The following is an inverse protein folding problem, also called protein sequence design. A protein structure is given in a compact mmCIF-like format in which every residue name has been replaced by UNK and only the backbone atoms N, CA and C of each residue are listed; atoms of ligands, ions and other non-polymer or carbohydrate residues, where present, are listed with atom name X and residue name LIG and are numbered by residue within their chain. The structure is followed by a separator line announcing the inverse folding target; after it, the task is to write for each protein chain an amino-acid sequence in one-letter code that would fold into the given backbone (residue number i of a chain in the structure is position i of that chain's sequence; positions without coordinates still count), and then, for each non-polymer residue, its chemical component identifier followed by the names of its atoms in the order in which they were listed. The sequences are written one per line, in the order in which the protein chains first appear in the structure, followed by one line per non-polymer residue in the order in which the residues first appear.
data_IF_182298065323
#
_entry.id   IF_182298065323
#
_cell.length_a   1.000
_cell.length_b   1.000
_cell.length_c   1.000
_cell.angle_alpha   90.00
_cell.angle_beta   90.00
_cell.angle_gamma   90.00
#
_symmetry.space_group_name_H-M   'P 1'
#
loop_
_entity.id
_entity.type
_entity.pdbx_description
1 polymer ?
#
# COMPACT_ATOMS: atom_id res chain seq x y z
N UNK A 1 -15.80 43.51 -67.92
CA UNK A 1 -15.03 41.95 -67.32
C UNK A 1 -14.97 42.05 -66.10
N UNK A 2 -14.01 43.35 -66.02
CA UNK A 2 -13.54 43.83 -64.59
C UNK A 2 -14.33 44.05 -63.67
N UNK A 3 -15.61 44.01 -63.17
CA UNK A 3 -17.01 44.15 -62.56
C UNK A 3 -17.30 42.80 -61.72
N UNK A 4 -17.24 42.15 -62.70
CA UNK A 4 -17.37 40.42 -62.04
C UNK A 4 -16.22 40.11 -61.25
N UNK A 5 -15.02 40.10 -61.52
CA UNK A 5 -13.74 39.14 -61.50
C UNK A 5 -13.52 40.31 -60.12
N UNK A 6 -13.90 41.27 -59.74
CA UNK A 6 -14.21 42.01 -58.38
C UNK A 6 -14.93 41.86 -57.52
N UNK A 7 -16.03 41.27 -57.91
CA UNK A 7 -17.44 40.87 -57.10
C UNK A 7 -16.87 38.79 -56.73
N UNK A 8 -16.30 38.07 -57.22
CA UNK A 8 -16.00 36.90 -57.12
C UNK A 8 -14.80 37.40 -56.31
N UNK A 9 -13.46 37.83 -56.69
CA UNK A 9 -12.65 38.14 -55.45
C UNK A 9 -13.20 39.03 -53.77
N UNK A 10 -13.84 39.57 -53.94
CA UNK A 10 -14.93 40.25 -52.81
C UNK A 10 -15.60 38.80 -52.04
N UNK A 11 -16.52 37.60 -52.35
CA UNK A 11 -17.32 36.73 -52.22
C UNK A 11 -15.81 35.59 -51.66
N UNK A 12 -14.67 35.53 -52.55
CA UNK A 12 -13.56 34.49 -51.54
C UNK A 12 -13.17 34.90 -51.11
N UNK A 13 -13.06 36.34 -50.56
CA UNK A 13 -12.36 37.02 -49.36
C UNK A 13 -13.23 37.09 -48.15
N UNK A 14 -14.48 37.27 -48.17
CA UNK A 14 -15.37 37.24 -47.01
C UNK A 14 -15.32 35.52 -46.93
N UNK A 15 -15.23 34.34 -47.99
CA UNK A 15 -15.48 33.23 -47.40
C UNK A 15 -14.35 32.64 -46.49
N UNK A 16 -13.05 33.29 -47.37
CA UNK A 16 -12.23 32.93 -46.52
C UNK A 16 -11.91 33.63 -44.85
N UNK A 17 -12.33 34.51 -44.83
CA UNK A 17 -12.49 35.15 -43.38
C UNK A 17 -13.25 34.75 -42.45
N UNK A 18 -14.65 33.90 -43.20
CA UNK A 18 -15.47 33.12 -42.28
C UNK A 18 -15.19 31.78 -41.72
N UNK A 19 -14.22 31.33 -42.94
CA UNK A 19 -13.77 30.02 -42.12
C UNK A 19 -12.49 30.41 -41.81
N UNK A 20 -11.65 31.28 -41.50
CA UNK A 20 -10.55 31.42 -40.43
C UNK A 20 -11.38 31.82 -39.65
N UNK A 21 -12.49 32.83 -39.25
CA UNK A 21 -13.17 33.10 -38.04
C UNK A 21 -13.79 31.56 -37.36
N UNK A 22 -14.65 30.71 -38.33
CA UNK A 22 -15.01 29.55 -37.95
C UNK A 22 -13.88 28.86 -37.06
N UNK A 23 -12.47 28.21 -37.92
CA UNK A 23 -11.05 27.79 -37.52
C UNK A 23 -10.71 28.33 -36.20
N UNK A 24 -10.71 30.08 -35.77
CA UNK A 24 -9.74 30.23 -34.86
C UNK A 24 -10.93 30.40 -33.40
N UNK A 25 -12.41 30.27 -33.90
CA UNK A 25 -13.56 30.22 -33.14
C UNK A 25 -13.30 28.97 -32.23
N UNK A 26 -13.66 27.70 -33.20
CA UNK A 26 -12.67 26.30 -32.46
C UNK A 26 -11.20 26.26 -31.54
N UNK A 27 -10.43 26.81 -32.01
CA UNK A 27 -9.65 26.60 -31.61
C UNK A 27 -8.75 27.58 -30.39
N UNK A 28 -10.07 28.67 -30.54
CA UNK A 28 -9.41 29.67 -29.53
C UNK A 28 -10.58 29.08 -28.58
N UNK A 29 -11.40 28.19 -28.69
CA UNK A 29 -13.02 27.52 -27.70
C UNK A 29 -12.73 26.41 -27.03
N UNK A 30 -11.25 25.86 -27.32
CA UNK A 30 -10.48 24.20 -27.09
C UNK A 30 -10.24 24.51 -25.40
N UNK A 31 -11.57 24.35 -25.26
CA UNK A 31 -11.65 24.36 -22.94
C UNK A 31 -10.26 23.10 -22.67
N UNK A 32 -9.19 23.07 -22.84
CA UNK A 32 -8.18 22.26 -22.21
C UNK A 32 -8.12 22.50 -20.82
N UNK A 33 -8.64 21.07 -19.72
CA UNK A 33 -9.10 21.38 -18.41
C UNK A 33 -10.12 20.00 -18.29
N UNK A 34 -10.13 20.65 -16.74
CA UNK A 34 -11.15 19.87 -15.86
C UNK A 34 -12.48 20.31 -15.75
N UNK A 35 -13.54 19.30 -15.95
CA UNK A 35 -14.79 19.27 -15.87
C UNK A 35 -15.38 18.58 -14.64
N UNK A 36 -16.48 19.80 -14.25
CA UNK A 36 -17.62 18.58 -13.43
C UNK A 36 -18.36 17.46 -14.13
N UNK A 37 -17.97 16.22 -13.18
CA UNK A 37 -18.47 14.57 -14.01
C UNK A 37 -20.18 15.41 -14.36
N UNK A 38 -20.60 15.09 -15.16
CA UNK A 38 -22.24 15.21 -15.40
C UNK A 38 -22.88 14.01 -15.21
N UNK A 39 -24.18 13.83 -14.79
CA UNK A 39 -24.44 12.20 -14.72
C UNK A 39 -24.75 11.06 -15.88
N UNK A 40 -24.71 11.68 -16.93
CA UNK A 40 -24.55 11.16 -18.36
C UNK A 40 -22.95 10.58 -18.37
N UNK A 41 -22.00 11.35 -18.23
CA UNK A 41 -20.53 10.59 -18.11
C UNK A 41 -20.42 9.75 -17.19
N UNK A 42 -20.65 10.32 -15.79
CA UNK A 42 -20.71 9.16 -14.40
C UNK A 42 -21.23 7.57 -14.96
N UNK A 43 -22.64 7.60 -15.44
CA UNK A 43 -23.31 6.56 -16.05
C UNK A 43 -22.56 5.73 -17.15
N UNK A 44 -20.93 6.40 -17.57
CA UNK A 44 -20.96 5.56 -18.65
C UNK A 44 -19.25 4.75 -18.03
N UNK A 45 -19.39 5.20 -17.18
CA UNK A 45 -18.71 3.99 -16.27
C UNK A 45 -18.64 3.94 -14.85
N UNK A 46 -20.03 4.46 -14.11
CA UNK A 46 -20.96 3.81 -13.20
C UNK A 46 -22.09 3.37 -13.56
N UNK A 47 -22.16 1.82 -12.98
CA UNK A 47 -23.05 1.07 -13.39
C UNK A 47 -23.45 0.33 -12.47
N UNK A 48 -25.00 -0.27 -12.58
CA UNK A 48 -25.55 -1.05 -11.51
C UNK A 48 -24.96 -2.98 -12.40
N UNK A 49 -24.65 -2.65 -13.10
CA UNK A 49 -24.49 -4.50 -14.03
C UNK A 49 -22.71 -4.59 -13.55
N UNK A 50 -22.27 -3.45 -13.38
CA UNK A 50 -20.61 -3.58 -13.16
C UNK A 50 -20.34 -4.39 -11.58
N UNK A 51 -19.36 -5.03 -11.37
CA UNK A 51 -19.07 -5.92 -9.94
C UNK A 51 -17.74 -5.25 -9.69
N UNK A 52 -17.53 -4.46 -9.87
CA UNK A 52 -16.36 -3.50 -9.40
C UNK A 52 -16.58 -2.95 -7.72
N UNK A 53 -15.79 -1.71 -7.23
CA UNK A 53 -15.94 -1.68 -6.08
C UNK A 53 -17.33 -0.32 -6.32
N UNK A 54 -17.85 -0.22 -5.31
CA UNK A 54 -19.07 0.50 -4.92
C UNK A 54 -18.85 2.17 -4.99
N UNK A 55 -19.18 3.02 -5.74
CA UNK A 55 -19.02 4.11 -5.26
C UNK A 55 -20.06 5.19 -4.71
N UNK A 56 -21.02 4.91 -5.51
CA UNK A 56 -22.27 5.46 -4.70
C UNK A 56 -23.24 5.63 -3.76
N UNK A 57 -22.82 4.41 -3.03
CA UNK A 57 -23.03 3.95 -1.78
C UNK A 57 -24.88 3.19 -1.68
N UNK A 58 -25.05 2.85 -3.47
CA UNK A 58 -26.38 2.10 -3.34
C UNK A 58 -26.09 1.02 -4.61
N UNK A 59 -25.89 1.68 -5.78
CA UNK A 59 -25.71 0.64 -6.68
C UNK A 59 -25.11 0.47 -8.04
N UNK A 60 -24.44 1.57 -7.84
CA UNK A 60 -23.11 2.26 -9.14
C UNK A 60 -22.27 1.73 -8.62
N UNK A 61 -21.58 0.50 -9.34
CA UNK A 61 -20.28 0.11 -9.80
C UNK A 61 -19.40 0.62 -10.37
N UNK A 62 -18.20 0.57 -10.39
CA UNK A 62 -17.04 0.81 -10.95
C UNK A 62 -16.71 -0.81 -12.02
N UNK A 63 -16.50 -0.47 -13.00
CA UNK A 63 -15.85 -1.63 -13.90
C UNK A 63 -14.52 -2.82 -12.74
N UNK A 64 -14.45 -4.09 -13.28
CA UNK A 64 -13.40 -5.05 -12.49
C UNK A 64 -11.95 -3.93 -12.26
N UNK A 65 -11.99 -3.76 -14.08
CA UNK A 65 -10.56 -3.46 -14.32
C UNK A 65 -10.48 -2.23 -13.86
N UNK A 66 -11.68 -1.19 -13.55
CA UNK A 66 -11.11 0.14 -13.14
C UNK A 66 -10.81 0.43 -11.35
N UNK A 67 -11.18 -0.86 -10.94
CA UNK A 67 -11.39 -0.93 -9.48
C UNK A 67 -9.78 -1.33 -9.09
N UNK A 68 -9.47 -1.62 -9.94
CA UNK A 68 -7.82 -2.32 -10.01
C UNK A 68 -6.71 -1.21 -9.88
N UNK A 69 -7.18 0.48 -10.17
CA UNK A 69 -6.19 1.64 -10.67
C UNK A 69 -5.96 2.24 -8.97
N UNK A 70 -6.61 1.58 -8.05
CA UNK A 70 -6.83 2.28 -6.36
C UNK A 70 -8.14 3.34 -6.77
N UNK A 71 -8.45 3.56 -5.22
CA UNK A 71 -9.21 4.79 -4.75
C UNK A 71 -8.76 5.77 -3.76
N UNK A 72 -8.67 7.11 -4.14
CA UNK A 72 -8.65 8.00 -2.68
C UNK A 72 -10.03 8.80 -3.12
N UNK A 73 -10.36 8.48 -1.68
CA UNK A 73 -11.72 9.33 -1.06
C UNK A 73 -11.36 10.36 -0.33
N UNK A 74 -11.61 11.39 -0.37
CA UNK A 74 -11.22 12.98 0.33
C UNK A 74 -12.54 13.21 0.89
N UNK A 75 -12.73 13.46 2.15
CA UNK A 75 -14.07 13.81 2.91
C UNK A 75 -13.83 14.44 3.98
N UNK A 76 -14.77 15.54 4.77
CA UNK A 76 -14.41 15.91 6.25
C UNK A 76 -15.08 14.83 6.87
N UNK A 77 -14.70 15.33 7.96
CA UNK A 77 -15.01 14.25 9.06
C UNK A 77 -16.26 14.73 9.41
N UNK A 78 -17.46 13.62 9.88
CA UNK A 78 -18.70 13.28 9.72
C UNK A 78 -20.23 13.24 7.85
N UNK A 79 -19.00 13.25 7.20
CA UNK A 79 -19.12 13.22 5.98
C UNK A 79 -19.85 12.08 5.77
N UNK A 80 -19.67 10.62 6.48
CA UNK A 80 -19.93 9.47 6.28
C UNK A 80 -18.65 8.75 5.38
N UNK A 81 -17.52 8.95 5.61
CA UNK A 81 -16.43 8.04 4.72
C UNK A 81 -17.03 6.39 4.91
N UNK A 82 -16.81 6.15 6.50
CA UNK A 82 -16.66 4.57 7.03
C UNK A 82 -18.25 4.17 6.62
N UNK A 83 -19.43 5.00 7.01
CA UNK A 83 -20.64 4.81 6.77
C UNK A 83 -21.17 4.57 5.43
N UNK A 84 -20.70 5.66 4.94
CA UNK A 84 -21.14 5.62 2.83
C UNK A 84 -20.15 4.56 2.06
N UNK A 85 -19.73 4.65 2.23
CA UNK A 85 -18.27 3.67 1.40
C UNK A 85 -17.44 2.74 1.55
N UNK A 86 -17.00 2.87 2.70
CA UNK A 86 -16.00 1.49 3.30
C UNK A 86 -17.07 0.37 4.07
N UNK A 87 -18.28 0.69 4.62
CA UNK A 87 -19.17 -0.47 5.55
C UNK A 87 -19.88 -0.70 4.41
N UNK A 88 -20.38 0.34 3.16
CA UNK A 88 -20.94 -0.45 1.94
C UNK A 88 -20.32 -0.80 1.39
N UNK A 89 -18.95 -0.65 0.67
CA UNK A 89 -18.38 -1.67 0.11
C UNK A 89 -17.90 -3.09 0.70
N UNK A 90 -17.76 -3.02 1.56
CA UNK A 90 -17.52 -4.72 2.54
C UNK A 90 -18.69 -5.28 2.51
N UNK A 91 -19.95 -4.72 2.81
CA UNK A 91 -21.44 -5.48 3.05
C UNK A 91 -21.60 -5.90 1.00
N UNK A 92 -21.38 -5.25 0.19
CA UNK A 92 -21.34 -5.41 -1.28
C UNK A 92 -20.80 -6.54 -1.62
N UNK A 93 -19.27 -6.53 -0.39
CA UNK A 93 -18.45 -7.76 -1.19
C UNK A 93 -19.06 -9.13 -0.65
N UNK A 94 -19.85 -8.83 0.48
CA UNK A 94 -20.33 -10.39 0.77
C UNK A 94 -20.37 -11.31 0.15
N UNK A 95 -20.83 -11.22 -0.82
CA UNK A 95 -21.60 -12.46 -1.72
C UNK A 95 -20.50 -12.48 -2.70
N UNK A 96 -19.83 -12.11 -2.76
CA UNK A 96 -18.33 -12.19 -3.74
C UNK A 96 -17.46 -13.37 -3.19
N UNK A 97 -16.87 -13.78 -4.39
CA UNK A 97 -15.92 -14.92 -3.97
C UNK A 97 -14.46 -13.79 -3.19
N UNK A 98 -13.94 -13.10 -2.55
CA UNK A 98 -12.75 -12.33 -2.30
C UNK A 98 -12.59 -11.97 -1.03
N UNK A 99 -11.20 -11.56 -0.89
CA UNK A 99 -10.95 -11.42 0.77
C UNK A 99 -10.47 -10.08 0.80
N UNK A 100 -11.37 -9.78 2.16
CA UNK A 100 -11.50 -8.58 2.64
C UNK A 100 -10.18 -8.07 3.54
N UNK A 101 -9.25 -7.08 3.40
CA UNK A 101 -8.65 -6.35 4.74
C UNK A 101 -9.05 -5.58 5.02
N UNK A 102 -9.63 -5.00 6.01
CA UNK A 102 -9.75 -3.47 6.77
C UNK A 102 -8.86 -2.94 7.34
N UNK A 103 -8.47 -1.88 7.23
CA UNK A 103 -7.53 -1.64 8.20
C UNK A 103 -9.11 -0.24 9.54
N UNK A 104 -9.42 -1.08 10.54
CA UNK A 104 -10.47 -0.52 11.23
C UNK A 104 -10.15 -0.35 12.63
N UNK A 105 -9.30 1.18 13.05
CA UNK A 105 -8.82 1.48 14.15
C UNK A 105 -9.93 1.52 15.52
N UNK A 106 -11.26 2.23 14.91
CA UNK A 106 -12.27 2.10 16.08
C UNK A 106 -13.39 1.05 16.19
N UNK A 107 -12.62 -0.26 15.17
CA UNK A 107 -13.87 -1.50 15.10
C UNK A 107 -14.98 -1.31 15.18
N UNK A 108 -15.25 -0.12 14.03
CA UNK A 108 -16.82 0.14 13.54
C UNK A 108 -17.11 -0.36 12.48
N UNK A 109 -16.26 -1.04 11.71
CA UNK A 109 -16.82 -1.58 10.58
C UNK A 109 -16.84 -3.12 10.71
N UNK A 110 -15.77 -3.73 12.11
CA UNK A 110 -15.92 -4.69 12.58
C UNK A 110 -16.90 -5.09 12.66
N UNK A 111 -18.30 -3.86 13.36
CA UNK A 111 -19.21 -4.42 14.66
C UNK A 111 -20.50 -4.27 13.53
N UNK A 112 -20.32 -3.16 12.57
CA UNK A 112 -21.65 -3.08 11.82
C UNK A 112 -21.34 -4.19 10.65
N UNK A 113 -20.33 -5.17 10.16
CA UNK A 113 -20.30 -5.91 9.00
C UNK A 113 -20.17 -7.57 9.22
N UNK A 114 -19.27 -7.49 10.42
CA UNK A 114 -18.93 -9.20 10.76
C UNK A 114 -19.92 -10.42 10.61
N UNK A 115 -21.00 -9.91 11.36
CA UNK A 115 -22.09 -11.14 11.86
C UNK A 115 -22.28 -11.46 10.30
N UNK A 116 -22.18 -10.48 9.38
CA UNK A 116 -23.52 -10.43 8.13
C UNK A 116 -21.90 -11.58 7.14
N UNK A 117 -21.38 -11.09 7.39
CA UNK A 117 -20.05 -11.38 6.54
C UNK A 117 -19.74 -12.98 6.66
N UNK A 118 -19.62 -13.28 8.23
CA UNK A 118 -20.16 -14.69 8.66
C UNK A 118 -21.11 -15.88 8.40
N UNK A 119 -22.17 -14.84 8.12
CA UNK A 119 -23.20 -15.83 7.76
C UNK A 119 -23.57 -16.09 6.13
N UNK A 120 -22.65 -15.03 5.16
CA UNK A 120 -21.86 -15.68 3.67
C UNK A 120 -20.81 -16.44 3.67
N UNK A 121 -20.15 -17.00 5.03
CA UNK A 121 -19.30 -18.22 4.94
C UNK A 121 -17.59 -17.78 4.96
N UNK A 122 -17.75 -16.02 5.49
CA UNK A 122 -16.43 -15.86 5.70
C UNK A 122 -15.84 -16.18 6.87
N UNK A 123 -14.40 -16.12 6.85
CA UNK A 123 -13.84 -16.21 8.19
C UNK A 123 -13.30 -14.99 8.66
N UNK A 124 -14.13 -14.87 9.99
CA UNK A 124 -13.42 -13.28 10.38
C UNK A 124 -12.55 -13.35 11.39
N UNK A 125 -11.09 -12.98 10.87
CA UNK A 125 -9.65 -13.07 11.44
C UNK A 125 -9.67 -10.94 11.79
N UNK A 126 -9.64 -11.23 13.30
CA UNK A 126 -9.53 -9.71 14.07
C UNK A 126 -8.26 -9.51 14.38
N UNK A 127 -7.15 -8.79 14.08
CA UNK A 127 -5.50 -8.28 14.66
C UNK A 127 -5.70 -7.20 15.23
N UNK A 128 -5.99 -7.14 16.74
CA UNK A 128 -5.62 -5.67 17.64
C UNK A 128 -5.08 -6.09 18.74
N UNK A 129 -3.74 -5.54 18.81
CA UNK A 129 -2.34 -5.65 19.44
C UNK A 129 -3.06 -4.89 20.57
N UNK A 130 -3.85 -3.53 20.72
CA UNK A 130 -4.26 -3.23 21.91
C UNK A 130 -5.51 -3.90 22.70
N UNK A 131 -5.56 -4.60 22.18
CA UNK A 131 -6.93 -6.10 23.03
C UNK A 131 -6.76 -6.91 22.61
N UNK A 132 -5.51 -8.09 23.33
CA UNK A 132 -4.75 -9.57 22.85
C UNK A 132 -6.37 -10.18 23.45
N UNK A 133 -7.24 -9.78 24.03
CA UNK A 133 -8.15 -10.59 24.48
C UNK A 133 -9.33 -10.64 22.98
N UNK A 134 -9.29 -9.99 22.32
CA UNK A 134 -9.87 -9.68 21.23
C UNK A 134 -9.45 -9.93 19.61
N UNK A 135 -8.08 -10.36 19.83
CA UNK A 135 -7.39 -10.41 18.87
C UNK A 135 -6.54 -12.01 18.73
N UNK A 136 -6.85 -12.30 17.08
CA UNK A 136 -6.02 -13.35 16.92
C UNK A 136 -4.35 -13.13 16.86
N UNK A 137 -3.61 -13.93 17.04
CA UNK A 137 -2.28 -13.62 17.25
C UNK A 137 -1.37 -13.75 15.98
N UNK A 138 -0.41 -13.17 15.57
CA UNK A 138 0.48 -13.05 14.82
C UNK A 138 1.57 -12.94 15.05
N UNK A 139 2.28 -13.87 13.97
CA UNK A 139 3.90 -13.76 14.43
C UNK A 139 4.50 -14.07 12.98
N UNK A 140 4.99 -12.45 11.99
CA UNK A 140 5.72 -12.34 11.02
C UNK A 140 6.55 -13.05 10.31
N UNK A 141 7.81 -13.64 11.40
CA UNK A 141 8.34 -14.27 11.18
C UNK A 141 7.78 -15.57 10.67
N UNK A 142 7.20 -16.20 11.21
CA UNK A 142 6.88 -17.68 10.50
C UNK A 142 5.78 -17.33 9.45
N UNK A 143 5.73 -16.42 8.85
CA UNK A 143 5.23 -16.70 6.96
C UNK A 143 5.95 -16.12 6.44
N UNK A 144 7.45 -15.67 6.61
CA UNK A 144 8.40 -15.55 6.07
C UNK A 144 9.10 -17.24 5.72
N UNK A 145 9.03 -17.22 4.09
CA UNK A 145 9.55 -18.67 3.56
C UNK A 145 11.02 -18.94 3.28
N UNK A 146 11.33 -17.39 2.88
CA UNK A 146 13.03 -17.63 2.85
C UNK A 146 13.93 -15.70 3.58
N UNK A 147 15.14 -16.03 3.59
CA UNK A 147 16.08 -15.32 3.88
C UNK A 147 15.54 -13.88 3.47
N UNK A 148 15.03 -13.42 2.54
CA UNK A 148 14.88 -12.05 1.45
C UNK A 148 13.25 -11.96 2.15
N UNK A 149 12.86 -12.59 2.45
CA UNK A 149 11.45 -12.08 3.21
C UNK A 149 11.99 -11.72 4.93
N UNK A 150 12.30 -12.62 5.11
CA UNK A 150 13.68 -11.89 7.03
C UNK A 150 13.69 -10.52 6.72
N UNK A 151 14.42 -9.98 5.95
CA UNK A 151 15.37 -9.13 5.60
C UNK A 151 13.70 -8.11 4.85
N UNK A 152 12.80 -8.09 4.32
CA UNK A 152 11.50 -7.17 4.48
C UNK A 152 10.98 -7.20 5.24
N UNK A 153 10.60 -8.16 6.62
CA UNK A 153 10.03 -8.08 7.96
C UNK A 153 10.72 -7.32 8.42
N UNK A 154 12.42 -7.11 8.46
CA UNK A 154 13.02 -6.03 9.17
C UNK A 154 12.92 -4.89 8.52
N UNK A 155 12.91 -4.71 7.24
CA UNK A 155 12.60 -3.58 6.80
C UNK A 155 11.37 -2.67 6.70
N UNK A 156 10.24 -3.31 7.15
CA UNK A 156 9.01 -3.08 7.41
C UNK A 156 8.84 -2.68 8.62
N UNK A 157 10.14 -3.37 9.53
CA UNK A 157 9.32 -2.74 11.08
C UNK A 157 10.23 -1.20 11.45
N UNK A 158 11.43 -1.56 11.13
CA UNK A 158 12.29 -0.16 10.59
C UNK A 158 11.44 1.25 10.11
N UNK A 159 11.20 0.90 8.89
CA UNK A 159 10.58 2.21 8.07
C UNK A 159 9.02 2.74 8.55
N UNK A 160 8.42 1.28 8.95
CA UNK A 160 6.68 1.75 9.31
C UNK A 160 6.77 2.88 10.67
N UNK A 161 8.05 2.67 12.06
CA UNK A 161 8.33 3.41 12.65
C UNK A 161 8.87 4.78 11.92
N UNK A 162 9.92 4.82 11.03
CA UNK A 162 10.65 6.28 10.93
C UNK A 162 10.26 6.46 9.50
N UNK A 163 9.26 6.77 8.85
CA UNK A 163 9.01 6.93 7.50
C UNK A 163 9.51 7.96 7.11
N UNK A 164 10.42 9.03 7.40
CA UNK A 164 11.20 10.28 7.17
C UNK A 164 12.64 9.94 6.35
N UNK A 165 12.88 10.50 5.02
CA UNK A 165 13.89 10.24 3.95
C UNK A 165 15.15 10.52 4.93
N UNK A 166 15.02 11.82 5.70
CA UNK A 166 16.29 12.06 6.39
C UNK A 166 16.50 11.48 7.65
N UNK A 167 16.12 10.12 7.78
CA UNK A 167 16.99 9.22 8.63
C UNK A 167 17.79 7.82 7.96
N UNK A 168 17.23 7.87 6.53
CA UNK A 168 17.70 6.46 5.63
C UNK A 168 18.90 5.71 6.22
N UNK A 169 19.88 6.68 6.63
CA UNK A 169 21.16 5.61 6.85
C UNK A 169 20.99 5.12 8.59
N UNK A 170 20.37 6.23 9.31
CA UNK A 170 20.10 5.02 10.70
C UNK A 170 18.98 4.02 10.18
N UNK A 171 17.97 4.14 9.85
CA UNK A 171 17.01 2.81 9.11
C UNK A 171 17.39 1.95 8.45
N UNK A 172 18.70 2.21 7.42
CA UNK A 172 19.60 0.91 6.81
C UNK A 172 20.06 0.56 7.77
N UNK A 173 21.06 1.67 8.87
CA UNK A 173 21.38 0.67 9.41
C UNK A 173 20.83 -0.43 11.07
N UNK A 174 19.77 0.19 10.95
CA UNK A 174 18.86 -0.77 12.12
C UNK A 174 18.24 -2.14 11.27
N UNK A 175 18.10 -1.43 9.76
CA UNK A 175 17.09 -2.78 8.83
C UNK A 175 18.49 -4.05 8.90
N UNK A 176 19.71 -3.73 8.68
CA UNK A 176 20.78 -4.55 8.63
C UNK A 176 20.87 -5.58 9.85
N UNK A 177 20.89 -4.88 11.59
CA UNK A 177 21.16 -5.60 12.68
C UNK A 177 20.44 -6.21 13.00
N UNK A 178 18.55 -5.62 12.44
CA UNK A 178 17.55 -6.64 12.78
C UNK A 178 17.32 -7.77 11.92
N UNK A 179 17.47 -7.42 10.27
CA UNK A 179 17.83 -8.66 9.95
C UNK A 179 18.80 -9.85 10.39
N UNK A 180 20.04 -9.35 10.67
CA UNK A 180 20.82 -10.17 11.09
C UNK A 180 20.83 -11.07 11.95
N UNK A 181 19.88 -10.53 13.10
CA UNK A 181 19.47 -10.98 14.68
C UNK A 181 18.05 -11.73 13.92
N UNK A 182 17.47 -11.78 13.17
CA UNK A 182 15.72 -12.41 12.52
C UNK A 182 16.46 -13.93 12.18
N UNK A 183 17.50 -13.66 11.75
CA UNK A 183 18.16 -14.83 10.80
C UNK A 183 18.61 -15.81 11.45
N UNK A 184 19.49 -15.20 12.27
CA UNK A 184 20.31 -15.96 13.60
C UNK A 184 18.57 -16.59 14.46
N UNK A 185 17.95 -16.23 15.10
CA UNK A 185 16.83 -16.34 15.54
C UNK A 185 16.07 -17.40 14.89
N UNK A 186 16.55 -17.68 13.27
CA UNK A 186 15.38 -18.40 12.52
C UNK A 186 16.31 -20.03 12.72
N UNK A 187 17.31 -20.24 12.98
CA UNK A 187 18.14 -20.91 13.16
C UNK A 187 18.30 -21.79 15.05
N UNK A 188 17.59 -21.10 15.73
CA UNK A 188 17.60 -21.79 16.63
C UNK A 188 15.91 -22.55 16.69
N UNK A 189 15.86 -22.50 18.42
CA UNK A 189 14.30 -23.54 18.72
C UNK A 189 13.12 -22.46 18.51
N UNK A 190 12.19 -22.88 17.12
CA UNK A 190 11.26 -22.09 16.70
C UNK A 190 10.52 -21.53 18.31
N UNK A 191 10.11 -21.85 19.24
CA UNK A 191 9.03 -21.34 20.08
C UNK A 191 10.18 -20.09 20.49
N UNK A 192 11.51 -19.47 20.02
CA UNK A 192 12.15 -18.26 20.32
C UNK A 192 12.21 -17.72 19.19
N UNK A 193 11.40 -18.11 17.69
CA UNK A 193 11.48 -17.32 16.55
C UNK A 193 10.42 -16.39 16.86
N UNK A 194 10.11 -15.11 17.34
CA UNK A 194 8.97 -14.35 17.81
C UNK A 194 9.84 -12.82 17.91
N UNK A 195 9.02 -11.78 17.64
CA UNK A 195 9.12 -10.27 18.31
C UNK A 195 9.63 -10.12 19.62
N UNK A 196 8.72 -10.82 20.63
CA UNK A 196 9.23 -10.63 21.64
C UNK A 196 10.69 -11.09 21.86
N UNK A 197 11.37 -12.12 21.94
CA UNK A 197 12.73 -12.34 21.41
C UNK A 197 13.51 -11.51 20.83
N UNK A 198 13.25 -10.83 19.45
CA UNK A 198 13.43 -10.23 18.85
C UNK A 198 14.20 -8.82 19.53
N UNK A 199 12.62 -8.46 20.51
CA UNK A 199 13.16 -6.61 21.53
C UNK A 199 13.89 -7.79 22.90
N UNK A 200 13.85 -9.04 23.22
CA UNK A 200 15.05 -9.47 24.00
C UNK A 200 16.52 -9.19 23.94
N UNK A 201 16.69 -9.57 22.45
CA UNK A 201 18.16 -9.32 22.04
C UNK A 201 18.28 -7.79 21.88
N UNK A 202 17.64 -6.77 21.73
CA UNK A 202 18.28 -5.85 21.25
C UNK A 202 17.96 -4.94 22.65
N UNK A 203 17.05 -5.56 23.69
CA UNK A 203 18.00 -4.82 25.56
C UNK A 203 18.69 -5.23 25.68
N UNK A 204 19.33 -6.27 25.32
CA UNK A 204 21.03 -7.32 25.24
C UNK A 204 21.77 -6.50 24.74
N UNK A 205 21.82 -5.56 23.59
CA UNK A 205 22.41 -5.35 22.72
C UNK A 205 24.04 -4.83 23.16
N UNK A 206 23.78 -4.02 24.25
CA UNK A 206 25.01 -3.51 24.58
C UNK A 206 25.52 -2.95 23.95
N UNK A 207 27.29 -2.02 24.37
CA UNK A 207 27.33 -1.02 22.95
C UNK A 207 28.39 -1.92 21.64
N UNK A 208 27.60 -1.35 20.73
CA UNK A 208 28.18 -2.06 19.60
C UNK A 208 27.77 -3.41 19.12
N UNK A 209 26.92 -3.67 19.71
CA UNK A 209 26.60 -5.26 19.71
C UNK A 209 27.24 -6.38 20.55
N UNK A 210 28.34 -5.57 21.57
CA UNK A 210 29.07 -6.46 22.42
C UNK A 210 28.52 -7.25 23.42
N UNK A 211 27.21 -6.98 23.89
CA UNK A 211 26.42 -8.03 24.64
C UNK A 211 26.22 -8.88 24.18
N UNK A 212 26.30 -8.85 22.94
CA UNK A 212 25.76 -10.26 22.32
C UNK A 212 26.64 -11.38 21.47
N UNK A 213 27.66 -10.77 21.53
CA UNK A 213 29.20 -11.75 20.99
C UNK A 213 28.89 -12.88 20.80
N UNK A 214 28.95 -13.65 22.12
CA UNK A 214 28.74 -14.83 22.92
C UNK A 214 27.33 -15.50 22.62
N UNK A 215 26.35 -14.58 22.41
CA UNK A 215 25.25 -15.48 21.83
C UNK A 215 25.60 -15.54 20.37
N UNK A 216 25.91 -14.55 19.55
CA UNK A 216 25.51 -14.87 18.52
C UNK A 216 26.99 -15.90 17.87
N UNK A 217 28.03 -15.93 18.39
CA UNK A 217 29.05 -17.18 18.08
C UNK A 217 28.70 -18.50 18.05
N UNK A 218 27.61 -18.43 19.31
CA UNK A 218 27.50 -19.84 19.69
C UNK A 218 26.02 -20.17 19.28
N UNK A 219 24.81 -19.31 18.75
CA UNK A 219 23.76 -19.89 18.39
C UNK A 219 23.40 -19.23 16.86
N UNK A 220 24.32 -18.36 15.71
CA UNK A 220 24.12 -17.57 14.78
C UNK A 220 25.03 -18.29 13.47
N UNK A 221 24.50 -20.03 13.46
CA UNK A 221 25.03 -20.78 12.84
C UNK A 221 23.82 -21.65 11.50
N UNK A 222 23.34 -21.65 11.15
CA UNK A 222 22.56 -22.86 9.95
C UNK A 222 22.76 -24.00 10.40
N UNK A 223 22.27 -24.75 11.15
CA UNK A 223 22.20 -26.18 11.02
C UNK A 223 22.34 -26.79 9.97
N UNK A 224 21.70 -26.50 8.89
CA UNK A 224 21.87 -27.33 7.51
C UNK A 224 23.17 -27.09 6.78
N UNK A 225 23.40 -25.41 7.06
CA UNK A 225 24.93 -25.38 6.09
C UNK A 225 25.64 -24.71 7.41
N UNK A 226 26.56 -25.80 8.30
CA UNK A 226 27.00 -25.22 8.92
C UNK A 226 28.33 -24.61 8.91
N UNK A 227 28.59 -24.52 7.94
CA UNK A 227 29.57 -23.63 6.99
C UNK A 227 30.22 -22.35 6.10
N UNK A 228 28.59 -22.20 6.67
CA UNK A 228 28.03 -20.71 5.83
C UNK A 228 28.03 -19.72 6.82
N UNK A 229 29.11 -18.84 7.10
CA UNK A 229 29.53 -17.29 7.89
C UNK A 229 28.36 -16.37 7.14
N UNK A 230 27.41 -16.54 6.11
CA UNK A 230 26.54 -15.41 5.56
C UNK A 230 26.33 -14.17 6.50
N UNK A 231 25.32 -14.80 7.49
CA UNK A 231 25.05 -14.11 8.16
C UNK A 231 25.56 -14.03 9.40
N UNK A 232 26.76 -14.52 9.90
CA UNK A 232 27.61 -13.65 10.99
C UNK A 232 28.66 -12.62 9.97
N UNK A 233 28.84 -12.86 8.82
CA UNK A 233 29.38 -11.61 8.35
C UNK A 233 28.34 -10.60 7.82
N UNK A 234 26.96 -10.59 7.54
CA UNK A 234 26.00 -9.48 7.75
C UNK A 234 26.11 -9.24 9.49
N UNK A 235 26.40 -10.03 10.34
CA UNK A 235 26.24 -9.07 11.68
C UNK A 235 28.11 -8.15 12.15
N UNK A 236 28.79 -9.07 11.48
CA UNK A 236 29.92 -8.26 11.63
C UNK A 236 29.36 -7.32 10.87
N UNK A 237 29.28 -6.99 9.77
CA UNK A 237 29.22 -5.86 8.49
C UNK A 237 28.30 -4.65 9.03
N UNK A 238 27.23 -5.37 9.54
CA UNK A 238 26.55 -4.04 10.05
C UNK A 238 27.00 -3.24 11.41
N UNK A 239 27.71 -3.82 12.52
CA UNK A 239 28.64 -3.60 13.73
C UNK A 239 29.58 -2.44 12.58
N UNK A 240 30.54 -3.07 12.36
CA UNK A 240 31.82 -2.17 11.73
C UNK A 240 31.50 -1.61 10.88
N UNK A 241 30.62 -0.83 10.11
CA UNK A 241 30.17 0.03 9.39
C UNK A 241 30.71 -0.61 7.88
N UNK A 242 29.96 -0.86 6.69
CA UNK A 242 31.02 -1.05 5.50
C UNK A 242 31.56 0.05 4.95
N UNK A 243 33.01 -0.11 4.94
CA UNK A 243 33.49 0.59 4.53
C UNK A 243 33.32 1.40 2.59
N UNK A 244 32.20 0.53 2.21
CA UNK A 244 32.14 0.63 0.96
C UNK A 244 30.64 1.59 0.63
N UNK A 245 29.86 1.81 1.77
CA UNK A 245 28.41 2.29 2.30
C UNK A 245 29.18 3.52 2.72
N UNK A 246 29.98 4.11 2.92
CA UNK A 246 30.50 5.81 2.88
C UNK A 246 30.69 6.19 1.69
N UNK A 247 29.65 6.84 1.01
CA UNK A 247 29.86 7.48 -0.31
C UNK A 247 30.09 8.72 -0.02
#
# INVERSE_FOLDING_TARGET
MDKIIMVFKAIGAFAYKATEYLIKGKVLNTKQGSKLLNSSEASSFLSRRNKGLLIDGNNRYLSVTESFQNVCFTARVGAGKTTKYIISNVLAKANDNVSLVVHDPKGEVHQATSGYLKANGYNIVVFNPHDVSKSNLFNPFTEAKNFVELELIAETLIWSGNPKEGDAYWNNGATRILGALIKCLSFGDKKYFNLPNLYHLLQNFGALGEGLDDWIANNCWDPDFPEDESVLNEWKGALTGNKEAIQ
#
